data_IF_125893403732
#
_entry.id   IF_125893403732
#
_cell.length_a   1.000
_cell.length_b   1.000
_cell.length_c   1.000
_cell.angle_alpha   90.00
_cell.angle_beta   90.00
_cell.angle_gamma   90.00
#
_symmetry.space_group_name_H-M   'P 1'
#
loop_
_entity.id
_entity.type
_entity.pdbx_description
1 polymer ?
#
# COMPACT_ATOMS: atom_id res chain seq x y z
N UNK A 1 -34.93 1.90 39.54
CA UNK A 1 -34.04 3.38 38.98
C UNK A 1 -32.38 3.04 38.40
N UNK A 2 -31.93 3.18 39.55
CA UNK A 2 -30.24 2.95 39.63
C UNK A 2 -29.93 1.64 38.41
N UNK A 3 -30.58 0.47 38.37
CA UNK A 3 -30.84 -0.83 37.89
C UNK A 3 -30.94 -0.34 36.00
N UNK A 4 -31.79 0.52 35.92
CA UNK A 4 -32.27 0.97 34.90
C UNK A 4 -30.97 1.61 34.40
N UNK A 5 -30.09 2.67 35.02
CA UNK A 5 -29.17 3.72 34.51
C UNK A 5 -28.17 2.70 34.05
N UNK A 6 -27.63 1.64 34.99
CA UNK A 6 -26.55 0.90 34.99
C UNK A 6 -26.97 -0.09 33.57
N UNK A 7 -27.88 -0.47 32.97
CA UNK A 7 -28.27 -1.18 31.80
C UNK A 7 -28.18 -0.37 30.68
N UNK A 8 -28.49 0.82 30.75
CA UNK A 8 -28.70 1.80 29.73
C UNK A 8 -27.08 2.31 29.39
N UNK A 9 -26.38 2.73 30.53
CA UNK A 9 -24.15 3.16 30.59
C UNK A 9 -24.09 1.31 29.90
N UNK A 10 -24.10 0.92 29.97
CA UNK A 10 -23.88 -0.78 29.43
C UNK A 10 -24.17 -0.81 27.94
N UNK A 11 -25.08 -0.62 27.55
CA UNK A 11 -25.70 -0.53 26.01
C UNK A 11 -25.08 0.91 25.56
N UNK A 12 -24.79 1.78 26.22
CA UNK A 12 -23.93 2.68 25.49
C UNK A 12 -22.51 2.53 25.39
N UNK A 13 -21.97 1.50 26.20
CA UNK A 13 -20.56 1.45 26.23
C UNK A 13 -20.34 0.54 24.99
N UNK A 14 -21.07 -0.28 24.83
CA UNK A 14 -20.90 -1.28 23.69
C UNK A 14 -21.32 -1.08 22.29
N UNK A 15 -21.70 0.06 22.20
CA UNK A 15 -22.12 0.87 20.79
C UNK A 15 -21.27 1.72 20.02
N UNK A 16 -19.94 1.97 20.98
CA UNK A 16 -18.66 2.55 20.92
C UNK A 16 -17.57 1.90 20.05
N UNK A 17 -17.75 0.51 20.80
CA UNK A 17 -17.26 -0.81 19.89
C UNK A 17 -16.83 -1.25 18.42
N UNK A 18 -18.30 -0.69 18.43
CA UNK A 18 -18.61 -1.11 16.78
C UNK A 18 -18.24 -0.23 15.69
N UNK A 19 -16.98 0.88 15.91
CA UNK A 19 -16.78 1.76 14.84
C UNK A 19 -15.63 1.60 14.12
N UNK A 20 -15.80 0.04 13.69
CA UNK A 20 -14.94 0.30 12.49
C UNK A 20 -15.54 0.06 11.19
N UNK A 21 -15.39 1.10 10.52
CA UNK A 21 -16.18 1.34 9.32
C UNK A 21 -14.68 1.15 8.29
N UNK A 22 -14.66 0.11 7.71
CA UNK A 22 -13.71 -0.12 6.63
C UNK A 22 -14.62 1.01 4.92
N UNK A 23 -14.11 2.29 5.18
CA UNK A 23 -14.37 2.49 3.61
C UNK A 23 -12.92 2.55 3.47
N UNK A 24 -13.15 1.22 2.71
CA UNK A 24 -12.01 0.08 1.54
C UNK A 24 -12.98 0.35 0.54
N UNK A 25 -13.27 0.95 0.07
CA UNK A 25 -13.48 0.70 -1.65
C UNK A 25 -15.36 0.00 -1.88
N UNK A 26 -16.24 0.45 -1.56
CA UNK A 26 -17.62 -0.37 -1.85
C UNK A 26 -17.90 0.12 -3.00
N UNK A 27 -17.52 -0.26 -4.41
CA UNK A 27 -17.67 -0.40 -5.47
C UNK A 27 -19.67 -0.45 -5.94
N UNK A 28 -20.36 0.68 -5.86
CA UNK A 28 -21.92 0.55 -6.27
C UNK A 28 -22.15 -0.47 -7.63
N UNK A 29 -22.34 -1.85 -7.16
CA UNK A 29 -23.46 -2.63 -8.03
C UNK A 29 -23.53 -2.68 -8.89
N UNK A 30 -22.34 -2.28 -9.81
CA UNK A 30 -22.48 -3.19 -11.40
C UNK A 30 -21.61 -3.60 -11.64
N UNK A 31 -21.27 -5.00 -11.87
CA UNK A 31 -20.59 -6.04 -11.86
C UNK A 31 -19.53 -4.56 -13.04
N UNK A 32 -18.36 -4.63 -12.80
CA UNK A 32 -17.36 -4.22 -13.01
C UNK A 32 -17.04 -2.62 -13.34
N UNK A 33 -17.61 -2.04 -12.55
CA UNK A 33 -17.52 -0.74 -12.47
C UNK A 33 -17.20 -0.13 -11.16
N UNK A 34 -16.01 0.13 -10.82
CA UNK A 34 -15.41 1.00 -9.73
C UNK A 34 -15.25 2.38 -10.04
N UNK A 35 -15.89 3.38 -9.93
CA UNK A 35 -15.51 4.60 -9.57
C UNK A 35 -14.27 5.14 -8.97
N UNK A 36 -13.77 4.11 -7.82
CA UNK A 36 -12.58 4.44 -7.08
C UNK A 36 -11.23 3.68 -8.01
N UNK A 37 -11.26 2.89 -8.73
CA UNK A 37 -10.61 2.11 -9.70
C UNK A 37 -9.93 3.52 -11.27
N UNK A 38 -11.45 4.22 -11.45
CA UNK A 38 -11.83 4.99 -12.43
C UNK A 38 -10.96 6.32 -11.99
N UNK A 39 -10.77 7.03 -10.66
CA UNK A 39 -10.29 8.23 -10.09
C UNK A 39 -8.88 7.80 -9.37
N UNK A 40 -8.63 6.51 -9.05
CA UNK A 40 -7.30 6.27 -8.62
C UNK A 40 -6.23 5.89 -10.05
N UNK A 41 -6.94 5.90 -10.76
CA UNK A 41 -6.14 5.65 -12.35
C UNK A 41 -5.94 6.87 -13.15
N UNK A 42 -6.64 7.48 -12.89
CA UNK A 42 -6.69 9.18 -13.55
C UNK A 42 -5.51 9.88 -12.60
N UNK A 43 -5.63 9.70 -11.27
CA UNK A 43 -4.70 10.27 -10.13
C UNK A 43 -3.10 9.61 -10.36
N UNK A 44 -2.97 8.62 -10.98
CA UNK A 44 -2.06 7.41 -10.89
C UNK A 44 -1.26 8.01 -12.56
N UNK A 45 -2.22 8.30 -13.65
CA UNK A 45 -1.94 8.51 -14.66
C UNK A 45 -1.53 10.09 -14.69
N UNK A 46 -1.94 10.70 -14.29
CA UNK A 46 -1.81 12.53 -14.16
C UNK A 46 -0.63 12.55 -13.18
N UNK A 47 -0.01 11.46 -12.02
CA UNK A 47 1.63 12.00 -11.62
C UNK A 47 2.38 11.01 -12.86
N UNK A 48 2.16 10.82 -13.88
CA UNK A 48 3.30 9.93 -14.92
C UNK A 48 3.27 8.21 -14.61
N UNK A 49 2.36 8.21 -14.02
CA UNK A 49 2.24 6.22 -13.35
C UNK A 49 1.71 5.42 -14.56
N UNK A 50 1.79 4.55 -14.55
CA UNK A 50 0.91 3.52 -15.23
C UNK A 50 0.29 2.69 -14.30
N UNK A 51 -1.41 2.94 -14.22
CA UNK A 51 -2.41 1.95 -13.81
C UNK A 51 -2.56 0.76 -14.05
N UNK A 52 -1.90 -0.60 -13.44
CA UNK A 52 -1.96 -1.79 -14.31
C UNK A 52 -2.55 -2.93 -13.14
N UNK A 53 -2.63 -4.65 -13.46
CA UNK A 53 -2.50 -5.25 -12.15
C UNK A 53 -1.27 -5.45 -11.63
N UNK A 54 -1.35 -5.96 -10.79
CA UNK A 54 0.43 -5.88 -9.91
C UNK A 54 0.33 -7.23 -8.74
N UNK A 55 1.38 -7.33 -7.96
CA UNK A 55 1.29 -8.46 -7.05
C UNK A 55 0.65 -10.08 -7.69
N UNK A 56 0.39 -11.34 -6.73
CA UNK A 56 -0.49 -12.13 -6.97
C UNK A 56 -1.91 -12.25 -7.29
N UNK A 57 -2.67 -11.04 -6.58
CA UNK A 57 -3.47 -10.85 -6.59
C UNK A 57 -4.52 -10.52 -7.67
N UNK A 58 -3.41 -10.17 -8.97
CA UNK A 58 -3.93 -8.87 -10.23
C UNK A 58 -4.46 -7.71 -9.52
N UNK A 59 -4.56 -7.20 -8.49
CA UNK A 59 -5.28 -5.73 -7.96
C UNK A 59 -4.36 -5.00 -9.01
N UNK A 60 -5.07 -3.83 -9.26
CA UNK A 60 -4.80 -2.75 -9.79
C UNK A 60 -3.96 -2.03 -8.98
N UNK A 61 -2.71 -1.24 -9.35
CA UNK A 61 -1.81 -0.77 -8.54
C UNK A 61 -0.92 0.38 -9.62
N UNK A 62 -0.97 1.73 -9.06
CA UNK A 62 -0.37 2.50 -9.27
C UNK A 62 1.39 2.49 -9.88
N UNK A 63 1.82 2.03 -10.64
CA UNK A 63 3.31 1.47 -10.59
C UNK A 63 4.10 3.10 -11.49
N UNK A 64 4.74 3.43 -10.95
CA UNK A 64 5.32 4.70 -11.09
C UNK A 64 7.29 4.47 -11.14
N UNK A 65 8.34 5.01 -11.96
CA UNK A 65 9.37 4.92 -11.74
C UNK A 65 10.11 6.25 -11.21
N UNK A 66 10.70 5.62 -10.12
CA UNK A 66 11.35 6.20 -8.96
C UNK A 66 12.53 7.50 -9.76
N UNK A 67 12.67 8.88 -8.74
CA UNK A 67 13.43 9.84 -9.73
C UNK A 67 15.04 9.45 -9.47
N UNK A 68 15.23 8.29 -8.62
CA UNK A 68 16.18 8.00 -8.39
C UNK A 68 16.29 6.50 -8.78
N UNK A 69 16.36 5.74 -9.61
CA UNK A 69 16.32 4.65 -10.53
C UNK A 69 16.98 4.41 -11.44
N UNK A 70 17.80 2.83 -10.77
CA UNK A 70 19.46 2.43 -11.09
C UNK A 70 20.10 3.55 -10.62
N UNK A 71 20.18 4.42 -9.28
CA UNK A 71 21.34 5.00 -8.71
C UNK A 71 21.69 3.65 -8.15
N UNK A 72 23.78 4.09 -7.79
CA UNK A 72 24.22 3.22 -6.85
C UNK A 72 23.68 3.59 -5.44
N UNK A 73 23.68 2.17 -4.69
CA UNK A 73 23.14 2.69 -3.23
C UNK A 73 23.95 1.61 -2.28
N UNK A 74 24.03 2.19 -1.25
CA UNK A 74 24.37 0.90 -0.23
C UNK A 74 23.52 0.56 1.16
N UNK A 75 23.05 1.33 0.69
CA UNK A 75 21.30 0.93 2.16
C UNK A 75 20.32 1.72 1.70
N UNK A 76 19.20 1.18 2.44
CA UNK A 76 18.04 1.27 1.71
C UNK A 76 17.82 2.93 1.73
N UNK A 77 18.51 3.51 2.64
CA UNK A 77 18.01 5.08 3.31
C UNK A 77 18.50 6.15 2.19
N UNK A 78 19.51 5.28 0.99
CA UNK A 78 19.83 6.08 0.12
C UNK A 78 18.88 6.29 -1.53
N UNK A 79 18.06 5.18 -1.24
CA UNK A 79 16.50 5.55 -2.02
C UNK A 79 15.52 5.79 -1.88
N UNK A 80 14.68 6.65 -2.45
CA UNK A 80 13.93 7.34 -2.56
C UNK A 80 12.07 6.71 -1.94
N UNK A 81 12.52 5.42 -2.31
CA UNK A 81 11.23 4.74 -2.23
C UNK A 81 11.79 3.45 -0.55
N UNK A 82 13.28 3.66 -0.80
CA UNK A 82 13.53 2.89 0.49
C UNK A 82 14.09 1.05 -0.08
N UNK A 83 13.96 1.00 -1.74
CA UNK A 83 14.42 -0.41 -1.80
C UNK A 83 15.63 -0.34 -2.92
N UNK A 84 16.73 -0.82 -1.97
CA UNK A 84 18.38 -0.81 -2.69
C UNK A 84 18.59 -2.40 -2.93
N UNK A 85 18.18 -2.11 -4.52
CA UNK A 85 18.27 -3.91 -4.58
C UNK A 85 19.94 -4.56 -4.50
N UNK A 86 20.07 -5.47 -3.63
CA UNK A 86 20.95 -6.41 -3.32
C UNK A 86 22.09 -6.98 -4.27
N UNK A 87 21.61 -7.02 -5.39
CA UNK A 87 22.20 -7.98 -6.01
C UNK A 87 22.95 -6.92 -7.16
N UNK A 88 22.54 -5.99 -7.47
CA UNK A 88 23.21 -4.71 -8.40
C UNK A 88 23.30 -3.73 -7.23
N UNK A 89 23.30 -3.10 -6.41
CA UNK A 89 23.61 -2.31 -5.09
C UNK A 89 22.90 -0.92 -6.05
N UNK A 90 21.77 -1.35 -6.78
CA UNK A 90 20.90 -0.16 -7.21
C UNK A 90 19.94 0.39 -6.98
N UNK A 91 19.30 1.30 -6.91
CA UNK A 91 17.76 1.87 -6.09
C UNK A 91 17.17 0.88 -7.47
N UNK A 92 15.79 0.99 -6.85
CA UNK A 92 14.76 -0.17 -7.58
C UNK A 92 14.19 1.38 -8.42
N UNK A 93 13.90 0.00 -9.74
CA UNK A 93 13.58 0.77 -11.05
C UNK A 93 12.30 1.46 -11.18
N UNK A 94 11.77 0.46 -10.57
CA UNK A 94 9.88 0.66 -10.04
C UNK A 94 9.34 0.68 -8.71
N UNK A 95 8.34 1.57 -8.81
CA UNK A 95 7.18 1.37 -7.45
C UNK A 95 5.66 1.35 -7.82
N UNK A 96 5.27 0.14 -7.25
CA UNK A 96 5.83 -0.56 -5.71
C UNK A 96 6.81 -1.79 -6.56
N UNK A 97 7.64 -2.69 -5.84
CA UNK A 97 8.21 -3.57 -6.09
C UNK A 97 7.74 -4.92 -5.53
N UNK A 98 6.92 -5.66 -6.56
CA UNK A 98 6.16 -6.63 -6.32
C UNK A 98 6.78 -8.12 -6.14
N UNK A 99 6.62 -8.68 -5.81
CA UNK A 99 7.12 -10.07 -5.40
C UNK A 99 8.39 -10.04 -4.36
N UNK A 100 8.79 -11.39 -3.99
CA UNK A 100 10.06 -10.82 -2.65
C UNK A 100 11.79 -10.88 -3.93
N UNK A 101 12.21 -9.70 -3.06
CA UNK A 101 13.03 -9.17 -3.92
C UNK A 101 14.62 -8.86 -3.05
N UNK A 102 15.47 -9.18 -2.84
CA UNK A 102 16.72 -9.31 -1.85
C UNK A 102 17.26 -7.72 -2.22
N UNK A 103 16.96 -6.71 -0.74
CA UNK A 103 16.97 -5.65 -0.48
C UNK A 103 18.56 -5.71 0.17
N UNK A 104 18.71 -4.28 0.63
CA UNK A 104 19.96 -3.99 1.52
C UNK A 104 19.12 -3.06 2.49
N UNK A 105 19.08 -3.01 3.93
CA UNK A 105 18.25 -2.62 4.76
C UNK A 105 19.38 -0.95 4.97
N UNK A 106 18.80 -0.42 6.07
CA UNK A 106 19.05 0.71 6.68
C UNK A 106 21.22 0.46 7.52
N UNK A 107 21.18 -0.94 7.33
CA UNK A 107 23.05 -1.11 8.02
C UNK A 107 23.27 -1.53 6.86
N UNK A 108 22.99 -1.69 5.55
CA UNK A 108 23.69 -2.53 4.23
C UNK A 108 23.32 -4.07 4.52
N UNK A 109 22.61 -4.40 5.38
CA UNK A 109 22.47 -6.25 5.53
C UNK A 109 21.21 -6.78 4.43
N UNK A 110 21.98 -7.87 4.18
CA UNK A 110 21.14 -8.62 3.02
C UNK A 110 19.45 -8.91 3.63
N UNK A 111 18.35 -8.53 3.30
CA UNK A 111 17.31 -8.94 3.34
C UNK A 111 16.12 -9.10 2.85
N UNK A 112 15.31 -9.91 2.83
CA UNK A 112 14.61 -10.42 1.53
C UNK A 112 12.87 -9.47 1.86
N UNK A 113 12.17 -8.58 1.45
CA UNK A 113 11.27 -8.20 1.14
C UNK A 113 10.21 -8.83 -0.22
N UNK A 114 9.09 -9.31 0.54
CA UNK A 114 7.99 -9.40 -0.18
C UNK A 114 6.97 -8.46 -0.15
N UNK A 115 6.63 -8.02 -1.08
CA UNK A 115 5.21 -7.54 -1.72
C UNK A 115 4.05 -7.61 -2.22
N UNK A 116 2.95 -7.64 -1.50
CA UNK A 116 1.60 -8.47 -2.95
C UNK A 116 0.92 -7.49 -3.40
#
# INVERSE_FOLDING_TARGET
MRAALWIALATFALTACLSDAPEAGGGYGLAGYDPGATSQKAACEGRGGAFKPGGASGALACFMTPKDAGKSCSTSSECSTGNCLARSQSCSPIEPLFGCNELLDAEGRRVTLCVE
#
